data_IF_557950277309
#
_entry.id   IF_557950277309
#
_cell.length_a   1.000
_cell.length_b   1.000
_cell.length_c   1.000
_cell.angle_alpha   90.00
_cell.angle_beta   90.00
_cell.angle_gamma   90.00
#
_symmetry.space_group_name_H-M   'P 1'
#
loop_
_entity.id
_entity.type
_entity.pdbx_description
1 polymer ?
#
# COMPACT_ATOMS: atom_id res chain seq x y z
N UNK A 1 -30.03 9.23 -62.05
CA UNK A 1 -28.96 8.10 -62.24
C UNK A 1 -28.45 7.27 -61.61
N UNK A 2 -28.70 6.39 -61.95
CA UNK A 2 -27.69 5.16 -61.38
C UNK A 2 -26.74 5.13 -61.45
N UNK A 3 -25.74 4.58 -60.23
CA UNK A 3 -25.05 3.31 -60.21
C UNK A 3 -24.68 2.96 -59.20
N UNK A 4 -24.89 1.57 -58.23
CA UNK A 4 -24.56 0.54 -57.99
C UNK A 4 -22.94 0.39 -56.83
N UNK A 5 -22.86 0.16 -56.02
CA UNK A 5 -23.58 -1.07 -55.33
C UNK A 5 -22.25 -2.23 -55.38
N UNK A 6 -21.26 -2.11 -55.33
CA UNK A 6 -20.19 -2.74 -54.59
C UNK A 6 -20.43 -4.11 -54.18
N UNK A 7 -20.01 -5.25 -55.07
CA UNK A 7 -20.62 -6.42 -54.49
C UNK A 7 -19.37 -7.18 -53.47
N UNK A 8 -19.84 -6.59 -52.14
CA UNK A 8 -19.22 -7.03 -51.02
C UNK A 8 -18.98 -9.13 -51.19
N UNK A 9 -17.38 -9.47 -51.31
CA UNK A 9 -17.38 -10.86 -51.38
C UNK A 9 -18.26 -11.25 -50.21
N UNK A 10 -18.97 -12.18 -50.83
CA UNK A 10 -19.89 -12.88 -49.31
C UNK A 10 -19.31 -14.30 -49.06
N UNK A 11 -18.73 -13.65 -48.05
CA UNK A 11 -18.19 -15.62 -47.49
C UNK A 11 -18.73 -16.65 -47.92
N UNK A 12 -18.19 -17.11 -48.51
CA UNK A 12 -18.95 -18.43 -49.63
C UNK A 12 -19.16 -19.22 -47.97
N UNK A 13 -20.21 -19.69 -47.41
CA UNK A 13 -20.70 -20.41 -46.38
C UNK A 13 -20.35 -21.84 -47.05
N UNK A 14 -19.14 -22.85 -46.60
CA UNK A 14 -18.82 -23.90 -46.82
C UNK A 14 -19.93 -24.96 -46.98
N UNK A 15 -20.60 -25.07 -47.76
CA UNK A 15 -21.44 -26.38 -47.52
C UNK A 15 -21.34 -27.53 -46.15
N UNK A 16 -22.25 -27.60 -45.70
CA UNK A 16 -22.46 -28.06 -44.51
C UNK A 16 -22.54 -29.76 -44.78
N UNK A 17 -21.93 -30.64 -43.98
CA UNK A 17 -22.64 -32.00 -44.10
C UNK A 17 -23.71 -32.65 -43.97
N UNK A 18 -24.86 -32.32 -44.77
CA UNK A 18 -26.03 -33.18 -45.10
C UNK A 18 -26.26 -34.50 -44.35
N UNK A 19 -25.16 -35.54 -44.80
CA UNK A 19 -25.34 -36.97 -43.94
C UNK A 19 -24.97 -37.17 -42.49
N UNK A 20 -24.84 -35.76 -42.03
CA UNK A 20 -25.21 -36.08 -40.23
C UNK A 20 -24.50 -35.71 -39.34
N UNK A 21 -22.99 -35.06 -39.37
CA UNK A 21 -21.93 -34.34 -38.86
C UNK A 21 -21.83 -33.41 -38.55
N UNK A 22 -23.14 -32.23 -39.40
CA UNK A 22 -22.74 -30.40 -39.58
C UNK A 22 -21.51 -30.01 -39.80
N UNK A 23 -20.34 -30.43 -40.03
CA UNK A 23 -19.19 -30.15 -40.23
C UNK A 23 -19.26 -29.34 -41.55
N UNK A 24 -18.57 -28.00 -41.62
CA UNK A 24 -18.38 -27.43 -42.96
C UNK A 24 -17.41 -28.54 -43.78
N UNK A 25 -17.85 -28.82 -44.84
CA UNK A 25 -16.77 -29.71 -46.08
C UNK A 25 -15.49 -28.73 -46.60
N UNK A 26 -14.85 -29.49 -46.49
CA UNK A 26 -13.54 -29.02 -47.16
C UNK A 26 -13.81 -28.49 -48.82
N UNK A 27 -13.35 -28.21 -49.26
CA UNK A 27 -12.89 -28.22 -51.10
C UNK A 27 -13.22 -28.96 -51.91
N UNK A 28 -12.36 -29.82 -51.55
CA UNK A 28 -12.23 -30.76 -51.64
C UNK A 28 -13.19 -32.22 -51.95
N UNK A 29 -13.74 -32.06 -50.57
CA UNK A 29 -14.99 -32.87 -50.46
C UNK A 29 -16.43 -32.28 -50.61
N UNK A 30 -16.20 -31.12 -51.01
CA UNK A 30 -17.28 -30.26 -52.22
C UNK A 30 -17.23 -30.87 -54.01
N UNK A 31 -16.14 -31.04 -53.92
CA UNK A 31 -15.73 -31.38 -55.50
C UNK A 31 -16.17 -32.79 -55.77
N UNK A 32 -15.61 -33.95 -54.67
CA UNK A 32 -16.07 -35.17 -54.58
C UNK A 32 -17.09 -35.39 -54.08
N UNK A 33 -18.32 -35.46 -54.99
CA UNK A 33 -19.70 -36.03 -54.44
C UNK A 33 -19.72 -37.24 -53.69
N UNK A 34 -19.26 -37.71 -52.46
CA UNK A 34 -19.06 -39.12 -52.15
C UNK A 34 -17.89 -39.34 -50.85
N UNK A 35 -16.91 -38.41 -50.94
CA UNK A 35 -15.69 -38.79 -49.98
C UNK A 35 -15.54 -37.97 -48.89
N UNK A 36 -16.64 -37.93 -48.64
CA UNK A 36 -16.75 -37.09 -46.79
C UNK A 36 -16.71 -38.44 -45.85
N UNK A 37 -16.03 -38.91 -44.87
CA UNK A 37 -16.33 -39.82 -43.70
C UNK A 37 -16.68 -39.00 -42.08
N UNK A 38 -17.95 -38.93 -42.11
CA UNK A 38 -18.28 -38.05 -41.06
C UNK A 38 -17.76 -38.32 -39.89
N UNK A 39 -17.21 -39.63 -39.31
CA UNK A 39 -16.32 -40.26 -38.40
C UNK A 39 -15.38 -39.83 -38.03
N UNK A 40 -14.28 -39.70 -38.97
CA UNK A 40 -13.22 -39.32 -39.09
C UNK A 40 -12.86 -37.93 -39.54
N UNK A 41 -14.15 -37.26 -40.12
CA UNK A 41 -14.37 -35.91 -40.13
C UNK A 41 -14.61 -35.16 -38.72
N UNK A 42 -15.32 -35.95 -37.52
CA UNK A 42 -15.72 -35.84 -36.22
C UNK A 42 -15.01 -36.00 -35.13
N UNK A 43 -13.53 -37.17 -35.65
CA UNK A 43 -12.86 -37.24 -34.72
C UNK A 43 -11.75 -36.17 -34.87
N UNK A 44 -11.07 -35.65 -35.79
CA UNK A 44 -10.69 -34.98 -36.25
C UNK A 44 -10.75 -33.17 -35.78
N UNK A 45 -11.88 -32.96 -35.72
CA UNK A 45 -12.23 -31.97 -35.11
C UNK A 45 -12.43 -31.97 -33.21
N UNK A 46 -12.71 -33.15 -33.07
CA UNK A 46 -12.89 -33.45 -31.44
C UNK A 46 -11.24 -33.37 -30.80
N UNK A 47 -10.10 -33.79 -32.22
CA UNK A 47 -8.69 -34.53 -31.25
C UNK A 47 -8.07 -32.72 -31.50
N UNK A 48 -8.91 -31.70 -33.16
CA UNK A 48 -8.39 -30.57 -32.87
C UNK A 48 -9.33 -29.56 -31.47
N UNK A 49 -10.13 -29.41 -30.70
CA UNK A 49 -10.36 -29.26 -30.21
C UNK A 49 -10.24 -29.04 -28.54
N UNK A 50 -9.86 -30.72 -29.02
CA UNK A 50 -9.03 -31.40 -27.47
C UNK A 50 -7.69 -30.31 -27.47
N UNK A 51 -6.42 -30.50 -28.65
CA UNK A 51 -5.35 -30.07 -28.52
C UNK A 51 -5.63 -28.38 -28.00
N UNK A 52 -7.16 -27.93 -28.81
CA UNK A 52 -7.25 -26.27 -28.20
C UNK A 52 -7.45 -25.88 -27.02
N UNK A 53 -8.03 -26.71 -26.42
CA UNK A 53 -8.50 -26.82 -24.82
C UNK A 53 -6.95 -26.89 -24.58
N UNK A 54 -6.50 -28.01 -24.48
CA UNK A 54 -4.98 -28.22 -24.10
C UNK A 54 -4.12 -26.86 -24.08
N UNK A 55 -3.89 -26.18 -24.87
CA UNK A 55 -3.40 -24.92 -25.02
C UNK A 55 -3.52 -24.31 -24.05
N UNK A 56 -5.41 -23.82 -24.35
CA UNK A 56 -5.75 -22.71 -23.54
C UNK A 56 -5.07 -22.97 -21.84
N UNK A 57 -5.73 -24.36 -21.18
CA UNK A 57 -5.46 -24.56 -20.30
C UNK A 57 -3.72 -24.28 -19.91
N UNK A 58 -3.04 -24.81 -21.05
CA UNK A 58 -1.45 -24.69 -20.39
C UNK A 58 -1.30 -22.84 -20.21
N UNK A 59 -1.85 -22.28 -21.47
CA UNK A 59 -1.42 -20.85 -21.44
C UNK A 59 -2.14 -20.00 -20.22
N UNK A 60 -3.81 -20.65 -19.36
CA UNK A 60 -3.76 -19.63 -18.54
C UNK A 60 -3.18 -19.93 -17.38
N UNK A 61 -2.90 -21.43 -17.37
CA UNK A 61 -1.76 -21.88 -16.09
C UNK A 61 -0.48 -20.98 -15.90
N UNK A 62 -0.16 -20.63 -16.92
CA UNK A 62 1.41 -20.19 -17.13
C UNK A 62 1.10 -18.79 -16.70
N UNK A 63 -0.42 -18.02 -17.54
CA UNK A 63 -0.76 -16.83 -17.39
C UNK A 63 -0.61 -16.61 -15.31
N UNK A 64 -1.21 -17.35 -15.12
CA UNK A 64 -1.30 -17.13 -13.66
C UNK A 64 -0.65 -17.38 -13.22
N UNK A 65 0.95 -17.91 -12.94
CA UNK A 65 1.67 -18.17 -12.02
C UNK A 65 2.89 -16.57 -12.75
N UNK A 66 2.78 -16.10 -13.92
CA UNK A 66 3.67 -15.27 -13.86
C UNK A 66 2.60 -14.23 -13.05
N UNK A 67 1.36 -13.86 -13.32
CA UNK A 67 0.33 -12.66 -12.24
C UNK A 67 0.72 -13.00 -10.35
N UNK A 68 0.78 -14.39 -10.29
CA UNK A 68 1.37 -14.53 -8.84
C UNK A 68 2.38 -13.93 -8.25
N UNK A 69 3.33 -14.58 -9.92
CA UNK A 69 4.79 -13.69 -9.23
C UNK A 69 4.91 -12.36 -9.32
N UNK A 70 4.30 -11.68 -9.66
CA UNK A 70 4.18 -10.67 -10.10
C UNK A 70 3.74 -9.90 -8.68
N UNK A 71 2.33 -10.11 -8.05
CA UNK A 71 1.75 -9.35 -7.36
C UNK A 71 2.13 -9.76 -6.01
N UNK A 72 3.38 -11.22 -5.85
CA UNK A 72 3.68 -11.58 -4.28
C UNK A 72 4.90 -10.75 -4.59
N UNK A 73 5.68 -10.36 -5.99
CA UNK A 73 7.02 -8.57 -5.78
C UNK A 73 6.33 -7.79 -5.22
N UNK A 74 5.30 -7.35 -5.75
CA UNK A 74 4.53 -6.10 -6.13
C UNK A 74 4.23 -6.12 -4.17
N UNK A 75 3.84 -7.06 -3.32
CA UNK A 75 3.13 -6.75 -2.41
C UNK A 75 4.43 -7.17 -1.18
N UNK A 76 5.44 -7.45 -1.21
CA UNK A 76 7.19 -7.41 -1.01
C UNK A 76 7.25 -5.77 -1.12
N UNK A 77 7.20 -5.49 -2.21
CA UNK A 77 7.76 -3.68 -2.01
C UNK A 77 6.82 -3.03 -1.40
N UNK A 78 5.74 -2.94 -1.70
CA UNK A 78 5.07 -2.41 -0.87
C UNK A 78 5.21 -2.55 0.87
N UNK A 79 5.33 -3.52 1.06
CA UNK A 79 5.45 -4.22 2.59
C UNK A 79 7.00 -3.39 3.12
N UNK A 80 8.04 -3.47 1.68
CA UNK A 80 9.05 -2.71 2.10
C UNK A 80 9.04 -1.29 2.69
N UNK A 81 8.31 -0.73 1.59
CA UNK A 81 8.51 0.58 1.49
C UNK A 81 7.30 1.64 3.02
N UNK A 82 6.28 0.41 3.93
CA UNK A 82 5.66 0.32 4.14
C UNK A 82 6.04 0.87 5.62
N UNK A 83 7.10 -0.25 5.62
CA UNK A 83 8.26 -0.57 6.90
C UNK A 83 9.28 0.73 7.16
N UNK A 84 9.22 1.69 5.20
CA UNK A 84 10.46 2.43 5.74
C UNK A 84 10.21 3.36 6.27
N UNK A 85 8.74 3.71 5.91
CA UNK A 85 8.08 4.86 6.38
C UNK A 85 7.72 5.27 7.91
N UNK A 86 7.22 4.04 8.16
CA UNK A 86 7.39 3.71 9.24
C UNK A 86 8.81 4.22 10.50
N UNK A 87 9.88 3.45 9.84
CA UNK A 87 10.79 3.55 10.63
C UNK A 87 11.24 5.24 10.67
N UNK A 88 10.75 5.75 9.48
CA UNK A 88 11.09 6.91 9.17
C UNK A 88 10.60 7.92 10.29
N UNK A 89 9.09 7.85 10.16
CA UNK A 89 8.35 8.51 11.15
C UNK A 89 8.77 8.56 12.85
N UNK A 90 9.05 7.05 12.98
CA UNK A 90 9.59 6.94 14.63
C UNK A 90 10.74 7.70 14.35
N UNK A 91 11.91 8.08 13.67
CA UNK A 91 13.57 8.30 13.21
C UNK A 91 12.80 10.07 13.79
N UNK A 92 12.35 11.03 13.21
CA UNK A 92 11.22 11.89 13.22
C UNK A 92 10.98 12.59 14.11
N UNK A 93 10.00 11.38 14.20
CA UNK A 93 9.58 11.68 16.44
C UNK A 93 10.61 11.22 17.68
N UNK A 94 11.45 10.95 17.48
CA UNK A 94 12.78 10.72 17.92
C UNK A 94 13.39 12.15 17.98
N UNK A 95 14.03 12.51 17.03
CA UNK A 95 14.19 13.59 16.83
C UNK A 95 13.65 14.95 17.35
N UNK A 96 12.27 15.20 17.04
CA UNK A 96 11.33 16.11 17.07
C UNK A 96 11.47 16.02 18.83
N UNK A 97 11.30 15.20 19.32
CA UNK A 97 11.16 14.99 20.89
C UNK A 97 12.78 15.55 21.46
N UNK A 98 13.67 14.85 21.01
CA UNK A 98 14.88 15.52 21.66
C UNK A 98 15.38 16.90 21.14
N UNK A 99 14.98 17.56 20.18
CA UNK A 99 14.94 19.54 19.91
C UNK A 99 13.86 19.75 21.04
N UNK A 100 12.42 19.08 21.19
CA UNK A 100 11.77 19.57 22.07
C UNK A 100 12.63 19.87 24.13
N UNK A 101 13.51 19.03 23.96
CA UNK A 101 13.52 18.44 25.04
C UNK A 101 14.92 19.67 25.48
N UNK A 102 15.65 19.91 24.33
CA UNK A 102 16.86 21.16 24.15
C UNK A 102 16.64 22.35 24.09
N UNK A 103 15.33 22.82 23.07
CA UNK A 103 14.32 23.90 23.72
C UNK A 103 13.65 24.16 25.09
N UNK A 104 13.55 23.24 25.83
CA UNK A 104 13.11 23.27 27.25
C UNK A 104 14.04 23.62 27.99
N UNK A 105 15.50 23.37 27.96
CA UNK A 105 16.53 23.31 28.69
C UNK A 105 17.17 24.82 28.65
N UNK A 106 17.41 25.29 26.92
CA UNK A 106 17.79 26.66 27.11
C UNK A 106 16.32 27.52 27.61
N UNK A 107 15.21 27.13 27.58
CA UNK A 107 14.17 27.96 28.01
C UNK A 107 14.42 28.09 29.80
N UNK A 108 14.78 26.57 30.54
CA UNK A 108 14.94 26.92 31.69
C UNK A 108 16.04 27.94 32.38
N UNK A 109 17.15 27.36 31.30
CA UNK A 109 18.36 28.22 31.50
C UNK A 109 17.73 29.52 31.29
N UNK A 110 17.29 30.38 30.26
CA UNK A 110 17.16 31.83 30.75
C UNK A 110 16.13 32.33 31.25
N UNK A 111 15.32 31.45 31.78
CA UNK A 111 14.43 31.87 33.00
C UNK A 111 14.83 31.59 34.17
N UNK A 112 15.69 30.84 34.31
CA UNK A 112 16.77 31.36 35.63
C UNK A 112 17.63 32.61 35.51
N UNK A 113 18.50 32.71 34.84
CA UNK A 113 19.37 33.77 34.52
C UNK A 113 18.70 35.11 35.04
N UNK A 114 17.23 35.07 34.24
CA UNK A 114 16.71 36.30 34.02
C UNK A 114 15.93 36.32 36.14
N UNK A 115 15.69 35.09 36.44
CA UNK A 115 15.21 35.08 37.71
C UNK A 115 16.62 35.34 38.96
N UNK A 116 18.05 35.11 38.77
CA UNK A 116 18.83 35.43 39.49
C UNK A 116 19.37 36.96 39.15
N UNK A 117 19.26 37.13 37.88
CA UNK A 117 19.68 38.55 37.87
C UNK A 117 18.54 40.01 38.39
N UNK A 118 17.47 38.91 38.83
CA UNK A 118 16.32 39.97 39.19
C UNK A 118 16.53 40.12 40.37
N UNK A 119 16.84 38.66 41.32
CA UNK A 119 17.26 38.79 43.05
C UNK A 119 18.74 39.48 43.10
N UNK A 120 19.52 39.72 42.19
CA UNK A 120 20.77 40.45 42.62
C UNK A 120 20.49 41.47 42.43
N UNK A 121 19.43 42.49 41.63
CA UNK A 121 19.53 44.03 41.41
C UNK A 121 18.62 43.89 42.97
N UNK A 122 17.78 43.32 43.18
CA UNK A 122 16.91 43.39 44.44
C UNK A 122 18.23 43.48 46.16
N UNK A 123 18.86 42.52 45.68
CA UNK A 123 19.71 42.66 46.65
C UNK A 123 20.52 43.83 47.22
N UNK A 124 21.03 44.48 45.65
CA UNK A 124 21.78 45.39 45.74
C UNK A 124 21.21 46.34 45.87
N UNK A 125 19.89 46.98 45.66
CA UNK A 125 19.12 47.82 45.89
C UNK A 125 18.71 47.68 47.32
N UNK A 126 18.53 46.80 48.02
CA UNK A 126 18.54 46.76 49.52
C UNK A 126 19.32 47.43 50.13
N UNK A 127 20.51 46.37 49.91
CA UNK A 127 22.08 47.27 50.53
C UNK A 127 22.33 48.48 50.31
N UNK A 128 21.38 49.15 49.77
CA UNK A 128 21.81 51.03 49.51
C UNK A 128 20.61 51.51 50.50
N UNK A 129 19.47 50.55 50.35
CA UNK A 129 18.26 51.40 51.12
C UNK A 129 18.74 50.75 52.59
N UNK A 130 19.35 50.23 53.00
CA UNK A 130 19.52 49.71 54.45
C UNK A 130 21.01 50.95 55.01
N UNK A 131 21.60 51.76 53.86
CA UNK A 131 22.51 52.89 54.64
C UNK A 131 21.27 54.01 54.46
N UNK A 132 20.05 54.03 54.32
CA UNK A 132 19.30 55.08 54.23
C UNK A 132 18.04 54.95 54.21
N UNK A 133 17.59 53.98 55.78
CA UNK A 133 16.71 54.12 56.00
C UNK A 133 16.22 54.55 57.45
N UNK A 134 16.25 55.77 58.42
CA UNK A 134 15.29 55.62 59.21
C UNK A 134 13.81 56.10 58.81
N UNK A 135 13.05 55.64 59.34
CA UNK A 135 11.42 55.73 59.65
C UNK A 135 10.68 55.40 58.30
N UNK A 136 9.69 54.82 59.47
CA UNK A 136 8.26 54.88 59.03
C UNK A 136 7.20 53.63 58.25
N UNK A 137 6.26 52.91 59.20
CA UNK A 137 5.07 52.44 58.77
C UNK A 137 4.01 52.69 57.18
N UNK A 138 3.85 51.41 56.69
CA UNK A 138 2.30 51.47 56.33
C UNK A 138 2.68 50.74 55.02
N UNK A 139 1.41 49.42 55.28
CA UNK A 139 0.94 48.59 55.15
C UNK A 139 -0.19 49.12 53.39
N UNK A 140 -0.52 48.16 52.15
CA UNK A 140 -1.93 47.46 52.59
C UNK A 140 -2.03 46.29 51.70
N UNK A 141 -2.56 44.79 52.04
CA UNK A 141 -2.83 44.15 51.28
C UNK A 141 -3.40 43.93 49.27
N UNK A 142 -3.50 42.91 49.32
CA UNK A 142 -4.48 42.14 47.70
C UNK A 142 -4.65 40.61 47.56
N UNK A 143 -5.67 40.40 47.37
CA UNK A 143 -6.05 38.80 47.12
C UNK A 143 -5.43 38.09 45.73
N UNK A 144 -5.41 37.10 45.31
CA UNK A 144 -5.12 36.62 43.86
C UNK A 144 -5.54 35.12 43.50
N UNK A 145 -6.60 34.54 43.58
CA UNK A 145 -7.58 33.48 42.89
C UNK A 145 -6.97 32.16 43.21
N UNK A 146 -7.55 31.05 43.55
CA UNK A 146 -7.24 29.24 42.94
C UNK A 146 -7.59 29.00 41.96
N UNK A 147 -6.75 28.51 40.50
CA UNK A 147 -7.82 27.92 39.37
C UNK A 147 -6.98 26.52 39.78
N UNK A 148 -7.64 25.84 40.00
CA UNK A 148 -7.61 24.14 39.99
C UNK A 148 -7.44 24.20 38.05
N UNK A 149 -6.63 23.27 37.83
CA UNK A 149 -6.44 22.48 36.54
C UNK A 149 -6.75 21.14 36.70
N UNK A 150 -7.59 20.81 35.65
CA UNK A 150 -8.13 19.09 35.26
C UNK A 150 -7.47 18.50 34.78
N UNK A 151 -7.21 17.04 34.69
CA UNK A 151 -6.01 16.22 33.54
C UNK A 151 -6.58 16.05 32.62
N UNK A 152 -6.56 16.03 31.97
CA UNK A 152 -6.39 15.10 30.26
C UNK A 152 -6.07 14.16 30.69
N UNK A 153 -7.10 12.99 30.23
CA UNK A 153 -6.58 11.68 30.12
C UNK A 153 -6.83 11.67 28.59
N UNK A 154 -5.73 10.95 28.00
CA UNK A 154 -5.12 10.21 26.89
C UNK A 154 -5.77 8.70 27.04
N UNK A 155 -6.20 8.48 25.92
CA UNK A 155 -7.30 7.11 25.41
C UNK A 155 -6.44 5.74 25.00
N UNK A 156 -6.26 4.80 25.46
CA UNK A 156 -6.40 3.41 24.34
C UNK A 156 -5.12 3.51 23.58
N UNK A 157 -4.98 2.04 24.40
CA UNK A 157 -4.05 0.92 23.62
C UNK A 157 -4.62 0.31 22.62
N UNK A 158 -3.62 0.60 21.86
CA UNK A 158 -4.11 -0.57 20.38
C UNK A 158 -3.14 -1.95 20.67
N UNK A 159 -3.87 -2.71 20.52
CA UNK A 159 -3.30 -4.39 21.01
C UNK A 159 -2.90 -4.77 19.38
N UNK A 160 -1.51 -5.07 19.32
CA UNK A 160 -0.99 -5.51 18.27
C UNK A 160 -1.15 -6.77 18.17
N UNK A 161 -1.97 -7.26 17.14
CA UNK A 161 -1.72 -8.55 16.24
C UNK A 161 -0.63 -8.87 15.98
N UNK A 162 0.13 -9.95 16.65
CA UNK A 162 1.10 -10.54 15.84
C UNK A 162 0.53 -11.82 14.71
N UNK A 163 1.24 -11.39 13.29
CA UNK A 163 0.94 -12.18 12.32
C UNK A 163 2.26 -12.89 12.28
N UNK A 164 1.90 -14.36 13.01
CA UNK A 164 3.64 -15.43 12.96
C UNK A 164 3.10 -15.65 11.15
N UNK A 165 4.25 -15.34 10.39
CA UNK A 165 4.65 -15.71 9.30
C UNK A 165 5.41 -17.23 9.46
N UNK A 166 5.15 -18.04 9.23
CA UNK A 166 5.83 -19.31 8.92
C UNK A 166 6.71 -19.45 7.86
N UNK A 167 7.75 -19.81 8.12
CA UNK A 167 8.97 -20.03 7.24
C UNK A 167 8.98 -20.47 5.80
N UNK A 168 9.18 -20.14 4.73
CA UNK A 168 8.69 -21.00 3.54
C UNK A 168 10.59 -21.57 3.06
N UNK A 169 10.75 -22.42 3.97
CA UNK A 169 12.61 -22.95 3.62
C UNK A 169 12.40 -24.57 3.52
N UNK A 170 11.60 -24.89 2.73
CA UNK A 170 10.97 -26.99 2.60
C UNK A 170 10.43 -26.63 1.66
N UNK A 171 10.74 -26.39 -0.19
CA UNK A 171 10.40 -26.80 -1.03
C UNK A 171 12.07 -27.49 -1.88
N UNK A 172 12.71 -28.79 -1.87
CA UNK A 172 13.91 -29.21 -2.73
C UNK A 172 13.67 -29.30 -3.94
N UNK A 173 14.82 -28.77 -4.47
CA UNK A 173 15.40 -29.16 -5.72
C UNK A 173 15.52 -30.02 -5.91
N UNK A 174 14.18 -30.77 -6.43
CA UNK A 174 14.54 -32.32 -7.60
C UNK A 174 13.22 -32.25 -8.33
N UNK A 175 12.94 -32.05 -9.71
CA UNK A 175 12.86 -31.97 -10.51
C UNK A 175 12.96 -31.34 -12.03
N UNK A 176 14.30 -31.55 -12.08
CA UNK A 176 14.25 -31.21 -14.20
C UNK A 176 15.19 -32.42 -14.56
N UNK A 177 14.07 -33.03 -15.09
CA UNK A 177 14.23 -33.92 -16.32
C UNK A 177 13.20 -34.26 -16.96
#
# INVERSE_FOLDING_TARGET
MESQGEPEPGHRAGAVCRRGCGLPLSREELDNEGEHCCVDALRTATDALEEKSATLEHETRMARLRWNRREQSLLARVSTLQNEARLSALRYQRRLHQHMLHISGIAEQVTGYRKRNDVRKTDVTQSQISDTATCAEGAPEAEGVKKKAAPLKTSTLVKEREINVSNPQDLSSDELL
#
